data_IF_704738000941
#
_entry.id   IF_704738000941
#
_cell.length_a   1.000
_cell.length_b   1.000
_cell.length_c   1.000
_cell.angle_alpha   90.00
_cell.angle_beta   90.00
_cell.angle_gamma   90.00
#
_symmetry.space_group_name_H-M   'P 1'
#
loop_
_entity.id
_entity.type
_entity.pdbx_description
1 polymer ?
#
# COMPACT_ATOMS: atom_id res chain seq x y z
N UNK A 1 -28.26 -23.17 8.15
CA UNK A 1 -27.41 -21.83 8.40
C UNK A 1 -27.02 -21.53 6.92
N UNK A 2 -26.70 -20.18 6.69
CA UNK A 2 -25.75 -20.16 5.34
C UNK A 2 -24.34 -19.53 5.95
N UNK A 3 -23.18 -20.35 6.21
CA UNK A 3 -22.26 -19.89 6.99
C UNK A 3 -21.56 -19.20 5.05
N UNK A 4 -21.56 -17.93 4.95
CA UNK A 4 -20.69 -17.02 3.87
C UNK A 4 -19.54 -17.42 4.59
N UNK A 5 -18.59 -17.87 4.53
CA UNK A 5 -17.62 -17.70 4.96
C UNK A 5 -16.75 -17.51 3.47
N UNK A 6 -16.36 -16.66 3.37
CA UNK A 6 -15.67 -15.86 2.32
C UNK A 6 -14.53 -16.13 2.70
N UNK A 7 -14.40 -17.34 2.05
CA UNK A 7 -13.07 -17.61 1.39
C UNK A 7 -12.29 -16.68 0.55
N UNK A 8 -11.88 -15.66 0.46
CA UNK A 8 -11.33 -14.39 -0.27
C UNK A 8 -10.31 -14.97 -1.25
N UNK A 9 -10.18 -15.34 -2.27
CA UNK A 9 -8.69 -15.82 -2.85
C UNK A 9 -8.02 -14.93 -2.29
N UNK A 10 -6.56 -15.56 -1.85
CA UNK A 10 -5.37 -14.03 -1.74
C UNK A 10 -5.00 -13.77 -2.71
N UNK A 11 -5.20 -12.36 -2.64
CA UNK A 11 -4.68 -11.90 -4.20
C UNK A 11 -2.96 -12.03 -4.75
N UNK A 12 -3.26 -12.69 -5.86
CA UNK A 12 -2.13 -12.93 -6.90
C UNK A 12 -1.59 -11.45 -7.27
N UNK A 13 -0.19 -11.56 -7.37
CA UNK A 13 0.63 -10.46 -8.24
C UNK A 13 0.79 -11.40 -9.55
N UNK A 14 -0.24 -10.78 -10.48
CA UNK A 14 -0.12 -11.20 -11.96
C UNK A 14 1.39 -10.81 -12.33
N UNK A 15 2.20 -12.02 -13.40
CA UNK A 15 3.58 -11.76 -14.24
C UNK A 15 3.66 -10.82 -14.80
N UNK A 16 2.88 -9.44 -14.86
CA UNK A 16 3.26 -8.41 -15.49
C UNK A 16 3.53 -7.16 -14.69
N UNK A 17 4.60 -6.47 -15.62
CA UNK A 17 5.44 -4.97 -15.01
C UNK A 17 4.64 -4.02 -14.37
N UNK A 18 4.02 -4.03 -13.59
CA UNK A 18 2.94 -3.40 -12.82
C UNK A 18 3.81 -1.65 -13.05
N UNK A 19 3.50 -0.62 -12.93
CA UNK A 19 3.86 0.71 -12.50
C UNK A 19 4.20 0.62 -10.88
N UNK A 20 4.66 1.36 -9.78
CA UNK A 20 5.00 1.55 -9.12
C UNK A 20 3.57 1.74 -8.05
N UNK A 21 2.65 2.48 -8.66
CA UNK A 21 1.71 3.10 -7.98
C UNK A 21 0.80 1.79 -7.67
N UNK A 22 0.80 1.34 -8.99
CA UNK A 22 0.08 0.25 -9.05
C UNK A 22 0.21 -1.28 -7.84
N UNK A 23 1.67 -1.59 -8.01
CA UNK A 23 2.44 -2.18 -6.97
C UNK A 23 1.97 -1.93 -5.95
N UNK A 24 2.00 -0.82 -5.25
CA UNK A 24 1.79 -0.09 -3.95
C UNK A 24 0.62 -0.31 -3.59
N UNK A 25 -0.61 -0.45 -4.50
CA UNK A 25 -1.80 -0.54 -4.33
C UNK A 25 -2.52 -1.93 -4.12
N UNK A 26 -1.39 -2.80 -5.12
CA UNK A 26 -1.83 -4.54 -5.08
C UNK A 26 -1.12 -4.69 -3.54
N UNK A 27 0.05 -4.00 -2.88
CA UNK A 27 0.68 -4.47 -1.82
C UNK A 27 -0.46 -3.95 -0.36
N UNK A 28 -0.89 -2.61 -0.23
CA UNK A 28 -1.88 -2.17 0.65
C UNK A 28 -2.89 -3.30 0.39
N UNK A 29 -3.83 -3.76 -0.90
CA UNK A 29 -4.46 -4.88 -0.68
C UNK A 29 -4.57 -6.15 -0.42
N UNK A 30 -3.01 -6.48 -0.30
CA UNK A 30 -2.45 -7.59 0.09
C UNK A 30 -2.52 -7.43 1.53
N UNK A 31 -1.70 -6.50 2.14
CA UNK A 31 -1.62 -6.21 3.63
C UNK A 31 -3.48 -6.18 4.29
N UNK A 32 -4.27 -5.63 3.63
CA UNK A 32 -5.30 -5.73 4.38
C UNK A 32 -6.09 -7.27 4.06
N UNK A 33 -5.93 -8.05 3.03
CA UNK A 33 -5.87 -9.68 2.92
C UNK A 33 -5.43 -10.12 4.32
N UNK A 34 -4.09 -10.06 4.39
CA UNK A 34 -3.31 -10.82 5.16
C UNK A 34 -4.21 -10.47 6.54
N UNK A 35 -4.58 -9.35 6.85
CA UNK A 35 -4.80 -8.72 8.12
C UNK A 35 -6.13 -9.40 8.87
N UNK A 36 -7.31 -9.52 7.59
CA UNK A 36 -8.52 -10.03 8.07
C UNK A 36 -8.33 -11.84 8.04
N UNK A 37 -7.12 -12.06 7.31
CA UNK A 37 -7.10 -13.40 7.46
C UNK A 37 -6.54 -14.22 8.41
N UNK A 38 -5.84 -13.08 9.29
CA UNK A 38 -5.35 -13.87 10.47
C UNK A 38 -6.06 -13.06 11.97
N UNK A 39 -6.85 -12.30 11.33
CA UNK A 39 -7.97 -11.81 12.64
C UNK A 39 -9.26 -13.23 12.80
N UNK A 40 -9.29 -13.50 11.28
CA UNK A 40 -10.51 -14.48 11.26
C UNK A 40 -9.79 -16.42 11.47
N UNK A 41 -8.43 -15.90 11.50
CA UNK A 41 -7.71 -16.91 12.33
C UNK A 41 -7.31 -16.73 14.00
N UNK A 42 -7.48 -15.79 14.07
CA UNK A 42 -7.27 -15.33 15.80
C UNK A 42 -8.76 -15.66 16.55
N UNK A 43 -9.79 -15.52 16.00
CA UNK A 43 -11.36 -15.47 16.14
C UNK A 43 -11.61 -17.14 16.62
N UNK A 44 -10.80 -18.09 16.21
CA UNK A 44 -10.98 -19.66 16.82
C UNK A 44 -9.64 -20.23 17.54
N UNK A 45 -8.72 -19.41 17.55
CA UNK A 45 -7.77 -19.50 18.41
C UNK A 45 -7.83 -20.18 19.94
N UNK A 46 -7.82 -21.19 20.03
CA UNK A 46 -7.83 -21.97 21.45
C UNK A 46 -6.21 -22.08 22.29
N UNK A 47 -5.14 -22.58 21.51
CA UNK A 47 -4.37 -22.90 21.75
C UNK A 47 -3.63 -21.33 22.34
N UNK A 48 -2.54 -21.35 23.20
CA UNK A 48 -2.12 -20.29 23.75
C UNK A 48 -0.70 -19.81 23.07
N UNK A 49 -0.38 -20.98 22.17
CA UNK A 49 1.07 -20.30 21.40
C UNK A 49 0.38 -20.30 20.32
N UNK A 50 -0.82 -20.41 19.25
CA UNK A 50 -1.39 -20.10 18.56
C UNK A 50 -2.03 -18.62 18.59
N UNK A 51 -2.75 -18.39 19.78
CA UNK A 51 -3.06 -16.63 20.04
C UNK A 51 -1.72 -16.09 19.91
N UNK A 52 -0.51 -16.43 20.40
CA UNK A 52 0.58 -15.39 20.84
C UNK A 52 1.10 -15.37 19.00
N UNK A 53 1.08 -16.97 18.27
CA UNK A 53 1.65 -16.01 16.91
C UNK A 53 0.34 -15.25 16.27
N UNK A 54 -0.70 -15.61 15.97
CA UNK A 54 -1.70 -14.25 15.70
C UNK A 54 -1.72 -13.24 16.16
N UNK A 55 -0.81 -12.85 17.19
CA UNK A 55 -0.79 -11.27 17.77
C UNK A 55 0.29 -10.99 17.02
N UNK A 56 1.43 -11.61 16.94
CA UNK A 56 2.86 -11.63 15.79
C UNK A 56 2.46 -11.41 14.94
N UNK A 57 1.51 -11.67 14.25
CA UNK A 57 1.07 -11.88 12.66
C UNK A 57 0.20 -10.61 12.43
N UNK A 58 -0.35 -10.43 13.12
CA UNK A 58 -1.52 -9.19 13.28
C UNK A 58 -0.61 -7.52 13.34
N UNK A 59 0.18 -7.70 14.10
CA UNK A 59 1.25 -6.96 14.50
C UNK A 59 2.37 -6.54 13.29
N UNK A 60 2.84 -7.68 13.04
CA UNK A 60 3.32 -7.59 11.96
C UNK A 60 2.87 -6.65 10.30
N UNK A 61 1.48 -7.00 10.18
CA UNK A 61 1.14 -7.28 9.21
C UNK A 61 0.09 -5.76 9.73
N UNK A 62 -0.33 -5.21 10.03
CA UNK A 62 -0.15 -3.94 10.83
C UNK A 62 0.96 -2.42 10.33
N UNK A 63 1.91 -3.34 10.85
CA UNK A 63 3.80 -2.18 10.32
C UNK A 63 3.60 -2.42 8.94
N UNK A 64 3.58 -3.47 8.02
CA UNK A 64 3.63 -3.36 6.78
C UNK A 64 2.40 -2.41 6.22
N UNK A 65 1.29 -2.33 6.41
CA UNK A 65 -0.05 -1.57 6.17
C UNK A 65 0.33 0.06 6.62
N UNK A 66 1.14 0.05 7.64
CA UNK A 66 0.90 1.72 7.82
C UNK A 66 2.32 2.02 7.10
N UNK A 67 3.09 1.63 6.66
CA UNK A 67 4.61 1.55 6.11
C UNK A 67 4.14 1.96 4.24
N UNK A 68 3.30 1.24 4.15
CA UNK A 68 2.86 0.99 2.88
C UNK A 68 1.74 2.31 2.45
N UNK A 69 0.75 2.56 3.57
CA UNK A 69 0.24 4.00 3.40
C UNK A 69 1.07 5.11 3.56
N UNK A 70 2.30 5.73 4.47
CA UNK A 70 3.22 6.77 4.52
C UNK A 70 3.77 6.78 3.00
N UNK A 71 4.16 5.35 2.35
CA UNK A 71 4.69 5.90 0.56
C UNK A 71 3.65 6.14 -0.04
N UNK A 72 2.18 5.75 -0.16
CA UNK A 72 1.32 5.65 -1.06
C UNK A 72 1.11 7.50 -0.72
N UNK A 73 0.79 7.79 0.35
CA UNK A 73 1.20 9.49 0.57
C UNK A 73 2.68 10.43 0.36
N UNK A 74 3.29 9.70 0.09
CA UNK A 74 4.44 10.41 0.01
C UNK A 74 4.67 10.31 -1.24
N UNK A 75 4.27 9.43 -2.39
CA UNK A 75 3.93 9.30 -3.44
C UNK A 75 3.18 10.56 -4.73
N UNK A 76 1.57 10.66 -4.01
CA UNK A 76 0.39 11.07 -4.14
C UNK A 76 0.72 12.66 -3.47
N UNK A 77 1.56 13.30 -2.47
CA UNK A 77 2.05 14.45 -2.11
C UNK A 77 3.59 14.79 -3.34
N UNK A 78 4.17 13.84 -4.17
CA UNK A 78 5.10 14.54 -5.09
C UNK A 78 4.44 15.04 -6.09
N UNK A 79 3.22 13.97 -6.44
CA UNK A 79 2.76 14.97 -7.88
C UNK A 79 2.02 16.33 -8.00
N UNK A 80 1.99 16.75 -6.59
CA UNK A 80 1.29 18.20 -5.96
C UNK A 80 2.34 19.01 -5.60
N UNK A 81 3.64 18.63 -5.64
CA UNK A 81 4.77 19.77 -5.33
C UNK A 81 5.00 20.56 -6.83
N UNK A 82 5.14 19.47 -7.69
CA UNK A 82 5.79 19.74 -9.45
C UNK A 82 4.90 20.49 -10.12
N UNK A 83 3.58 20.99 -9.88
CA UNK A 83 2.34 21.74 -10.50
C UNK A 83 2.40 23.02 -10.14
N UNK A 84 3.28 23.29 -8.82
CA UNK A 84 3.50 24.56 -7.85
C UNK A 84 4.43 25.52 -8.48
N UNK A 85 5.06 25.47 -9.60
CA UNK A 85 6.73 25.59 -9.37
C UNK A 85 6.31 25.92 -11.47
N UNK A 86 5.40 25.71 -12.14
CA UNK A 86 4.80 26.10 -13.41
C UNK A 86 4.05 27.58 -13.08
N UNK A 87 4.35 28.44 -12.42
CA UNK A 87 3.49 29.70 -12.22
C UNK A 87 3.99 31.06 -11.79
N UNK A 88 5.75 30.67 -11.22
CA UNK A 88 6.46 31.77 -11.00
C UNK A 88 7.57 32.08 -12.25
N UNK A 89 7.39 32.60 -13.91
CA UNK A 89 8.23 33.71 -14.09
C UNK A 89 7.48 33.83 -15.64
N UNK A 90 6.67 34.79 -15.66
CA UNK A 90 6.74 35.92 -17.11
C UNK A 90 8.10 36.42 -17.00
N UNK A 91 8.79 36.34 -18.19
CA UNK A 91 10.10 36.27 -17.88
C UNK A 91 10.80 36.88 -18.96
N UNK A 92 10.36 36.80 -20.74
CA UNK A 92 10.97 36.45 -21.86
C UNK A 92 11.82 35.69 -22.41
N UNK A 93 11.88 35.01 -23.78
CA UNK A 93 12.75 34.15 -24.47
C UNK A 93 13.87 34.70 -24.87
N UNK A 94 15.05 35.58 -23.74
CA UNK A 94 16.36 35.71 -24.68
C UNK A 94 17.48 35.56 -23.60
N UNK A 95 18.55 34.75 -24.04
CA UNK A 95 19.42 34.66 -25.15
C UNK A 95 20.59 33.77 -24.76
N UNK A 96 20.95 32.77 -26.13
CA UNK A 96 22.09 31.85 -26.20
C UNK A 96 22.97 32.38 -27.71
N UNK A 97 23.61 33.82 -27.81
CA UNK A 97 25.16 33.75 -28.84
C UNK A 97 25.85 33.70 -28.25
N UNK A 98 26.36 31.83 -28.35
CA UNK A 98 27.63 31.78 -28.12
C UNK A 98 28.30 31.98 -29.88
N UNK A 99 28.93 33.01 -29.94
CA UNK A 99 30.24 33.33 -31.48
C UNK A 99 30.59 34.59 -30.66
#
# INVERSE_FOLDING_TARGET
MKSSFRISRRPERGKEGLTYEESLRFDLQLATWDLENAYAGFDYATEPDLIDCYIYELNAAMKRYKYLLEKYEALKKESVQTDRIASADGGSPLEFSVV
#
